data_IF_541813242154
#
_entry.id   IF_541813242154
#
_cell.length_a   1.000
_cell.length_b   1.000
_cell.length_c   1.000
_cell.angle_alpha   90.00
_cell.angle_beta   90.00
_cell.angle_gamma   90.00
#
_symmetry.space_group_name_H-M   'P 1'
#
loop_
_entity.id
_entity.type
_entity.pdbx_description
1 polymer ?
#
# COMPACT_ATOMS: atom_id res chain seq x y z
N UNK A 1 16.34 -23.29 -21.80
CA UNK A 1 15.84 -22.77 -20.85
C UNK A 1 14.47 -24.51 -20.71
N UNK A 2 15.10 -25.16 -19.67
CA UNK A 2 14.40 -26.17 -18.82
C UNK A 2 13.44 -25.94 -18.17
N UNK A 3 12.45 -26.39 -17.91
CA UNK A 3 11.18 -26.57 -16.79
C UNK A 3 11.70 -25.95 -15.37
N UNK A 4 12.84 -26.60 -15.22
CA UNK A 4 13.27 -26.63 -13.64
C UNK A 4 13.85 -24.99 -13.90
N UNK A 5 14.22 -24.62 -14.91
CA UNK A 5 14.90 -22.71 -14.64
C UNK A 5 13.62 -22.13 -14.74
N UNK A 6 12.66 -22.01 -15.59
CA UNK A 6 11.34 -21.71 -15.19
C UNK A 6 11.03 -21.46 -13.79
N UNK A 7 10.39 -22.58 -13.18
CA UNK A 7 10.16 -22.78 -11.95
C UNK A 7 10.61 -22.10 -11.15
N UNK A 8 11.96 -22.36 -10.81
CA UNK A 8 12.80 -21.27 -9.88
C UNK A 8 12.90 -20.21 -10.23
N UNK A 9 12.80 -19.33 -11.20
CA UNK A 9 12.09 -18.43 -11.36
C UNK A 9 11.08 -17.73 -10.78
N UNK A 10 9.89 -18.20 -11.19
CA UNK A 10 8.86 -18.26 -10.86
C UNK A 10 8.32 -18.10 -9.51
N UNK A 11 9.06 -19.15 -8.62
CA UNK A 11 9.24 -19.09 -7.01
C UNK A 11 10.58 -17.76 -6.69
N UNK A 12 11.17 -17.40 -6.86
CA UNK A 12 12.23 -16.25 -6.58
C UNK A 12 11.28 -15.25 -7.07
N UNK A 13 10.62 -14.51 -7.85
CA UNK A 13 9.98 -13.12 -8.67
C UNK A 13 8.62 -13.68 -7.01
N UNK A 14 7.62 -15.00 -7.06
CA UNK A 14 6.85 -14.50 -5.78
C UNK A 14 6.97 -14.17 -4.69
N UNK A 15 8.57 -14.53 -4.40
CA UNK A 15 9.02 -14.68 -2.92
C UNK A 15 9.72 -12.96 -2.90
N UNK A 16 9.71 -12.25 -3.94
CA UNK A 16 10.57 -11.13 -3.90
C UNK A 16 9.10 -9.96 -3.96
N UNK A 17 8.21 -10.29 -4.71
CA UNK A 17 6.46 -9.49 -4.51
C UNK A 17 6.19 -9.85 -3.25
N UNK A 18 6.73 -10.96 -2.86
CA UNK A 18 5.71 -10.98 -1.33
C UNK A 18 6.45 -10.20 -0.28
N UNK A 19 7.73 -9.77 -0.06
CA UNK A 19 8.75 -8.92 0.56
C UNK A 19 8.35 -7.40 -0.01
N UNK A 20 8.50 -6.94 -1.08
CA UNK A 20 8.25 -5.90 -1.39
C UNK A 20 6.46 -5.21 -1.11
N UNK A 21 5.76 -6.34 -1.06
CA UNK A 21 4.52 -5.96 -0.66
C UNK A 21 4.15 -6.12 1.09
N UNK A 22 4.63 -6.80 1.17
CA UNK A 22 5.16 -6.71 3.06
C UNK A 22 5.44 -5.33 3.39
N UNK A 23 6.62 -4.92 2.55
CA UNK A 23 7.44 -3.66 2.89
C UNK A 23 6.19 -2.41 2.77
N UNK A 24 5.75 -2.13 1.41
CA UNK A 24 4.50 -1.39 1.37
C UNK A 24 3.56 -1.10 2.19
N UNK A 25 3.40 -2.73 2.61
CA UNK A 25 2.09 -2.43 3.43
C UNK A 25 2.33 -1.89 5.25
N UNK A 26 3.68 -1.97 5.43
CA UNK A 26 4.20 -1.84 6.46
C UNK A 26 3.97 -0.09 6.41
N UNK A 27 4.93 0.31 5.46
CA UNK A 27 5.24 1.71 5.26
C UNK A 27 4.10 2.53 4.36
N UNK A 28 3.29 2.15 3.96
CA UNK A 28 2.21 3.25 3.10
C UNK A 28 1.59 3.50 4.70
N UNK A 29 0.99 2.98 5.78
CA UNK A 29 0.02 3.21 6.13
C UNK A 29 0.66 4.66 7.04
N UNK A 30 1.89 4.23 7.54
CA UNK A 30 3.12 5.58 8.27
C UNK A 30 2.97 6.51 7.39
N UNK A 31 3.20 6.55 6.07
CA UNK A 31 3.74 7.60 5.21
C UNK A 31 2.51 8.73 4.69
N UNK A 32 1.21 7.84 4.43
CA UNK A 32 0.20 8.52 4.19
C UNK A 32 -0.36 9.19 5.68
N UNK A 33 -0.26 8.60 6.70
CA UNK A 33 -0.61 9.54 8.21
C UNK A 33 0.11 10.66 8.44
N UNK A 34 0.93 10.66 8.35
CA UNK A 34 2.13 11.72 8.20
C UNK A 34 1.42 12.97 7.21
N UNK A 35 1.68 12.45 6.12
CA UNK A 35 1.13 13.16 5.20
C UNK A 35 -0.32 13.87 5.33
N UNK A 36 -0.85 13.37 5.48
CA UNK A 36 -2.77 13.56 5.49
C UNK A 36 -2.38 14.82 7.21
N UNK A 37 -1.67 14.17 8.35
CA UNK A 37 -1.64 15.25 9.28
C UNK A 37 -1.14 16.24 9.06
N UNK A 38 0.36 16.44 8.74
CA UNK A 38 0.41 17.54 7.82
C UNK A 38 -0.47 18.43 6.77
N UNK A 39 -0.89 17.86 6.32
CA UNK A 39 -2.23 18.82 5.07
C UNK A 39 -2.79 19.21 6.15
N UNK A 40 -3.53 18.28 7.54
CA UNK A 40 -4.59 19.22 8.28
C UNK A 40 -4.27 19.87 9.09
N UNK A 41 -2.79 20.09 9.70
CA UNK A 41 -2.32 20.54 10.53
C UNK A 41 -2.17 22.40 9.49
N UNK A 42 -1.65 22.28 8.38
CA UNK A 42 -1.48 23.22 8.04
C UNK A 42 -3.09 24.01 7.04
N UNK A 43 -3.83 22.93 6.89
CA UNK A 43 -5.22 23.49 6.65
C UNK A 43 -6.12 24.16 8.06
N UNK A 44 -5.50 23.47 9.42
CA UNK A 44 -6.47 23.92 10.19
C UNK A 44 -5.68 25.39 11.50
N UNK A 45 -4.63 25.76 10.50
CA UNK A 45 -3.77 26.27 11.04
C UNK A 45 -4.53 27.93 11.76
N UNK A 46 -5.24 28.35 10.94
CA UNK A 46 -5.73 29.34 11.33
C UNK A 46 -7.19 29.20 12.63
N UNK A 47 -7.14 27.99 12.96
CA UNK A 47 -9.14 27.23 13.67
C UNK A 47 -8.24 27.67 15.09
N UNK A 48 -9.28 26.83 15.91
CA UNK A 48 -8.91 26.82 17.08
C UNK A 48 -8.69 25.92 17.44
N UNK A 49 -7.75 25.37 18.70
CA UNK A 49 -7.31 24.83 18.90
C UNK A 49 -8.14 23.11 19.06
N UNK A 50 -9.68 23.38 19.20
CA UNK A 50 -10.12 22.15 19.31
C UNK A 50 -10.73 21.75 18.07
N UNK A 51 -10.68 22.93 17.10
CA UNK A 51 -10.54 22.36 15.54
C UNK A 51 -9.73 21.39 14.85
N UNK A 52 -8.68 22.49 15.48
CA UNK A 52 -7.58 21.40 15.06
C UNK A 52 -7.16 19.99 15.95
N UNK A 53 -7.24 19.47 17.08
CA UNK A 53 -6.99 18.42 17.31
C UNK A 53 -8.11 17.32 16.42
N UNK A 54 -9.25 17.89 16.22
CA UNK A 54 -10.40 16.98 15.96
C UNK A 54 -9.86 16.59 14.39
N UNK A 55 -9.42 17.45 13.95
CA UNK A 55 -9.16 17.49 12.42
C UNK A 55 -7.58 16.85 12.04
N UNK A 56 -6.49 16.71 12.80
CA UNK A 56 -5.67 15.97 12.84
C UNK A 56 -6.59 14.46 13.40
N UNK A 57 -7.06 14.08 14.22
CA UNK A 57 -7.46 12.87 14.50
C UNK A 57 -8.18 12.19 13.54
N UNK A 58 -8.88 12.59 12.75
CA UNK A 58 -9.76 12.33 11.42
C UNK A 58 -9.02 12.53 9.93
N UNK A 59 -7.89 12.92 10.14
CA UNK A 59 -6.92 13.05 9.19
C UNK A 59 -5.71 11.31 9.54
N UNK A 60 -5.33 11.45 10.54
CA UNK A 60 -5.05 9.88 10.92
C UNK A 60 -5.92 8.79 10.44
N UNK A 61 -6.95 8.70 11.02
CA UNK A 61 -8.13 7.83 10.82
C UNK A 61 -8.51 7.80 9.01
N UNK A 62 -8.43 8.97 8.27
CA UNK A 62 -8.41 8.62 6.78
C UNK A 62 -6.86 8.57 6.18
N UNK A 63 -5.59 8.51 6.67
CA UNK A 63 -4.63 8.03 6.11
C UNK A 63 -4.39 6.79 6.21
N UNK A 64 -5.15 6.05 7.52
CA UNK A 64 -5.35 4.69 7.71
C UNK A 64 -6.02 3.93 6.84
N UNK A 65 -7.68 4.54 6.86
CA UNK A 65 -8.34 3.86 5.76
C UNK A 65 -8.09 4.02 4.20
N UNK A 66 -7.14 5.16 3.48
CA UNK A 66 -6.59 5.13 2.05
C UNK A 66 -5.57 4.23 1.92
N UNK A 67 -4.65 3.83 2.79
CA UNK A 67 -3.49 2.89 3.38
C UNK A 67 -4.50 1.47 2.94
N UNK A 68 -5.16 0.93 3.71
CA UNK A 68 -5.57 -0.35 3.83
C UNK A 68 -6.54 -0.10 2.43
N UNK A 69 -7.09 0.77 1.17
CA UNK A 69 -7.60 0.79 -0.11
C UNK A 69 -6.42 0.38 -0.69
N UNK A 70 -5.51 1.27 -0.58
CA UNK A 70 -3.63 1.11 -1.49
C UNK A 70 -3.11 -0.17 -1.39
N UNK A 71 -3.39 -0.71 -0.35
CA UNK A 71 -3.04 -2.31 0.14
C UNK A 71 -3.79 -3.12 -0.57
N UNK A 72 -4.90 -3.23 -0.85
CA UNK A 72 -6.24 -4.02 -1.21
C UNK A 72 -5.94 -3.84 -2.95
N UNK A 73 -5.86 -2.69 -3.16
CA UNK A 73 -5.53 -2.33 -4.68
C UNK A 73 -4.44 -2.94 -5.67
N UNK A 74 -3.40 -2.94 -4.88
CA UNK A 74 -1.60 -3.75 -5.18
C UNK A 74 -1.78 -4.99 -5.21
N UNK A 75 -2.66 -5.74 -3.66
CA UNK A 75 -3.34 -7.07 -3.75
C UNK A 75 -3.82 -7.72 -5.47
N UNK A 76 -4.71 -6.55 -5.61
CA UNK A 76 -5.52 -6.76 -7.19
C UNK A 76 -5.17 -6.70 -8.23
N UNK A 77 -4.17 -5.86 -8.45
CA UNK A 77 -2.95 -5.63 -9.75
C UNK A 77 -2.33 -7.11 -9.49
N UNK A 78 -1.30 -7.43 -8.43
CA UNK A 78 -0.52 -8.61 -8.40
C UNK A 78 -1.21 -10.15 -8.61
N UNK A 79 -2.47 -9.90 -8.17
CA UNK A 79 -2.79 -11.30 -8.34
C UNK A 79 -3.68 -10.93 -9.70
N UNK A 80 -3.90 -10.21 -10.62
CA UNK A 80 -4.43 -9.81 -12.00
C UNK A 80 -3.12 -10.87 -12.72
N UNK A 81 -2.16 -9.84 -12.75
CA UNK A 81 -1.00 -10.11 -13.16
C UNK A 81 -0.24 -11.91 -13.24
N UNK A 82 -0.50 -12.12 -11.72
CA UNK A 82 -0.26 -13.75 -11.68
C UNK A 82 -0.66 -14.47 -12.95
N UNK A 83 -2.29 -14.21 -12.43
CA UNK A 83 -3.32 -14.73 -14.10
C UNK A 83 -3.24 -15.13 -15.13
N UNK A 84 -2.56 -13.60 -15.45
CA UNK A 84 -1.94 -13.57 -17.18
C UNK A 84 -0.86 -14.43 -17.14
N UNK A 85 0.23 -14.47 -16.00
CA UNK A 85 1.33 -15.18 -16.43
C UNK A 85 0.77 -16.65 -16.60
N UNK A 86 -0.12 -16.95 -15.49
CA UNK A 86 -0.26 -18.70 -15.60
C UNK A 86 -1.11 -19.01 -17.10
N UNK A 87 -1.91 -17.95 -17.64
CA UNK A 87 -2.91 -18.11 -18.73
C UNK A 87 -1.66 -18.48 -20.06
N UNK A 88 -0.55 -16.98 -19.88
CA UNK A 88 0.14 -17.28 -21.43
C UNK A 88 1.15 -18.97 -21.18
N UNK A 89 1.64 -18.91 -20.08
CA UNK A 89 2.15 -20.25 -19.91
C UNK A 89 1.59 -22.31 -20.13
N UNK A 90 0.52 -21.90 -20.42
CA UNK A 90 -0.09 -22.82 -21.09
C UNK A 90 -0.53 -23.04 -22.71
#
# INVERSE_FOLDING_TARGET
MTNDEKDNKKKLDNSVVTKKMLAVAFTSPVFFSVVFITIAFFATSNSSETVRTIFLVVATFVGLGVSIGVIFLMQKIINKKLKEIEDESQ
#
